data_IF_599473620648
#
_entry.id   IF_599473620648
#
_cell.length_a   1.000
_cell.length_b   1.000
_cell.length_c   1.000
_cell.angle_alpha   90.00
_cell.angle_beta   90.00
_cell.angle_gamma   90.00
#
_symmetry.space_group_name_H-M   'P 1'
#
loop_
_entity.id
_entity.type
_entity.pdbx_description
1 polymer ?
#
# COMPACT_ATOMS: atom_id res chain seq x y z
N UNK A 1 -12.15 55.04 22.88
CA UNK A 1 -13.57 54.44 23.36
C UNK A 1 -13.46 53.27 23.94
N UNK A 2 -13.44 52.78 25.08
CA UNK A 2 -13.72 51.50 25.75
C UNK A 2 -14.83 50.92 25.89
N UNK A 3 -15.51 50.07 25.23
CA UNK A 3 -16.29 49.21 26.53
C UNK A 3 -15.86 47.50 26.19
N UNK A 4 -15.45 47.02 26.76
CA UNK A 4 -15.94 46.62 28.12
C UNK A 4 -17.66 46.83 28.79
N UNK A 5 -18.21 45.08 28.40
CA UNK A 5 -18.90 44.32 28.93
C UNK A 5 -18.64 43.54 29.57
N UNK A 6 -19.27 42.92 30.63
CA UNK A 6 -19.13 42.50 31.82
C UNK A 6 -19.89 40.87 31.80
N UNK A 7 -19.19 39.83 32.15
CA UNK A 7 -19.12 38.36 32.48
C UNK A 7 -21.23 38.57 32.72
N UNK A 8 -21.51 36.95 33.26
CA UNK A 8 -21.09 35.58 33.88
C UNK A 8 -20.39 34.69 33.27
N UNK A 9 -19.30 33.32 33.68
CA UNK A 9 -19.29 32.55 34.14
C UNK A 9 -20.21 31.62 34.33
N UNK A 10 -20.67 30.63 33.83
CA UNK A 10 -20.90 29.19 34.26
C UNK A 10 -19.73 28.13 33.69
N UNK A 11 -19.18 27.70 35.34
CA UNK A 11 -18.45 26.86 35.61
C UNK A 11 -19.20 25.57 34.99
N UNK A 12 -18.80 24.63 34.85
CA UNK A 12 -18.28 23.17 34.68
C UNK A 12 -17.32 22.44 34.00
N UNK A 13 -16.33 22.46 35.49
CA UNK A 13 -15.46 21.19 35.27
C UNK A 13 -15.73 19.50 35.34
N UNK A 14 -15.23 18.88 34.37
CA UNK A 14 -15.24 17.58 34.45
C UNK A 14 -13.75 16.83 34.28
N UNK A 15 -13.14 16.84 35.45
CA UNK A 15 -12.12 16.15 35.97
C UNK A 15 -12.25 14.78 36.04
N UNK A 16 -11.56 13.92 34.84
CA UNK A 16 -11.50 12.62 35.32
C UNK A 16 -10.57 12.05 35.11
N UNK A 17 -9.44 12.15 36.39
CA UNK A 17 -8.18 11.52 36.34
C UNK A 17 -8.56 10.41 36.93
N UNK A 18 -7.81 9.30 36.12
CA UNK A 18 -7.46 7.85 36.38
C UNK A 18 -5.95 7.81 36.54
N UNK A 19 -5.63 7.03 37.13
CA UNK A 19 -4.32 7.40 37.88
C UNK A 19 -3.48 5.51 37.51
N UNK A 20 -2.52 5.74 37.33
CA UNK A 20 -1.17 4.39 37.39
C UNK A 20 -0.34 4.88 35.92
N UNK A 21 1.09 5.32 36.40
CA UNK A 21 1.83 4.68 37.22
C UNK A 21 2.47 3.53 36.67
N UNK A 22 4.17 3.83 36.86
CA UNK A 22 5.18 4.38 36.95
C UNK A 22 6.38 3.74 36.26
N UNK A 23 7.65 4.59 36.17
CA UNK A 23 9.07 4.31 35.32
C UNK A 23 9.47 4.35 34.46
N UNK A 24 10.49 5.65 33.93
CA UNK A 24 11.80 5.66 33.34
C UNK A 24 12.52 4.75 32.91
N UNK A 25 13.01 4.47 31.94
CA UNK A 25 14.50 4.86 31.59
C UNK A 25 14.45 4.53 30.08
N UNK A 26 15.80 5.57 29.85
CA UNK A 26 16.66 6.23 28.59
C UNK A 26 17.39 4.28 28.42
N UNK A 27 17.25 3.95 26.74
CA UNK A 27 18.64 3.27 26.46
C UNK A 27 18.55 3.48 25.04
N UNK A 28 19.53 3.96 24.57
CA UNK A 28 19.98 3.59 22.62
C UNK A 28 20.27 1.79 22.69
N UNK A 29 20.48 1.73 21.45
CA UNK A 29 21.28 0.60 20.87
C UNK A 29 21.35 -1.01 20.46
N UNK A 30 21.59 -1.45 19.82
CA UNK A 30 21.89 -2.14 19.03
C UNK A 30 21.01 -3.39 18.98
N UNK A 31 21.17 -3.85 17.82
CA UNK A 31 21.55 -5.47 17.17
C UNK A 31 20.97 -7.12 17.64
N UNK A 32 20.60 -7.39 16.41
CA UNK A 32 20.62 -8.86 16.24
C UNK A 32 21.56 -9.76 17.06
N UNK A 33 20.53 -11.14 16.97
CA UNK A 33 21.04 -12.22 17.45
C UNK A 33 19.79 -13.33 18.05
N UNK A 34 18.92 -14.04 16.75
CA UNK A 34 19.43 -15.00 16.11
C UNK A 34 18.87 -15.96 16.71
N UNK A 35 18.04 -17.55 16.98
CA UNK A 35 17.92 -18.20 16.89
C UNK A 35 16.50 -18.67 16.52
N UNK A 36 16.14 -18.88 15.28
CA UNK A 36 16.54 -20.20 14.63
C UNK A 36 15.15 -21.19 15.00
N UNK A 37 14.32 -22.23 14.15
CA UNK A 37 13.93 -22.87 14.45
C UNK A 37 13.31 -22.88 13.05
N UNK A 38 14.28 -23.79 12.01
CA UNK A 38 13.88 -24.68 10.70
C UNK A 38 12.80 -26.03 11.34
N UNK A 39 11.95 -25.70 10.21
CA UNK A 39 11.57 -27.51 9.88
C UNK A 39 11.73 -27.12 8.24
N UNK A 40 12.46 -28.24 7.49
CA UNK A 40 12.44 -28.39 5.89
C UNK A 40 11.06 -28.74 5.69
N UNK A 41 10.85 -27.96 4.00
CA UNK A 41 10.20 -28.57 3.02
C UNK A 41 10.89 -28.32 2.14
N UNK A 42 11.45 -29.85 1.40
CA UNK A 42 11.93 -30.04 -0.29
C UNK A 42 11.29 -29.38 -0.98
N UNK A 43 11.27 -28.56 -1.68
CA UNK A 43 11.27 -28.14 -3.12
C UNK A 43 12.08 -28.53 -4.14
N UNK A 44 12.13 -29.39 -4.19
CA UNK A 44 12.87 -29.95 -5.71
C UNK A 44 11.49 -29.90 -6.53
N UNK A 45 12.31 -28.72 -7.74
CA UNK A 45 11.49 -29.47 -9.13
C UNK A 45 10.33 -28.55 -8.82
N UNK A 46 9.97 -27.43 -8.82
CA UNK A 46 8.95 -26.38 -9.97
C UNK A 46 9.32 -26.03 -11.12
N UNK A 47 9.23 -26.86 -11.99
CA UNK A 47 8.84 -26.11 -13.53
C UNK A 47 7.75 -24.87 -13.54
N UNK A 48 7.90 -23.76 -14.20
CA UNK A 48 6.99 -22.75 -14.14
C UNK A 48 6.26 -22.76 -15.02
N UNK A 49 5.30 -24.05 -15.19
CA UNK A 49 4.49 -24.09 -16.38
C UNK A 49 3.20 -23.73 -15.20
N UNK A 50 2.38 -22.89 -15.25
CA UNK A 50 1.37 -22.22 -15.58
C UNK A 50 0.56 -22.54 -14.48
N UNK A 51 0.56 -22.02 -12.92
CA UNK A 51 -0.19 -22.11 -11.78
C UNK A 51 -1.61 -21.52 -12.23
N UNK A 52 -2.80 -22.26 -12.55
CA UNK A 52 -3.97 -21.36 -12.71
C UNK A 52 -4.02 -20.90 -10.80
N UNK A 53 -3.76 -19.48 -10.87
CA UNK A 53 -3.49 -19.11 -10.25
C UNK A 53 -4.64 -19.17 -8.92
N UNK A 54 -4.55 -19.47 -7.35
CA UNK A 54 -5.14 -19.35 -6.41
C UNK A 54 -5.20 -17.62 -6.50
N UNK A 55 -6.34 -16.72 -6.46
CA UNK A 55 -6.69 -15.16 -6.95
C UNK A 55 -5.60 -14.91 -5.86
N UNK A 56 -4.91 -14.12 -6.25
CA UNK A 56 -3.69 -13.20 -5.11
C UNK A 56 -4.89 -12.45 -4.70
N UNK A 57 -4.04 -11.77 -3.07
CA UNK A 57 -4.95 -10.59 -2.44
C UNK A 57 -4.78 -9.27 -3.83
N UNK A 58 -3.42 -9.28 -4.46
CA UNK A 58 -3.80 -8.01 -5.50
C UNK A 58 -4.52 -8.26 -6.70
N UNK A 59 -5.19 -9.66 -6.92
CA UNK A 59 -5.81 -9.59 -7.94
C UNK A 59 -7.32 -9.43 -7.81
N UNK A 60 -7.60 -9.87 -6.43
CA UNK A 60 -8.87 -9.63 -5.85
C UNK A 60 -9.07 -8.28 -5.59
N UNK A 61 -8.43 -7.52 -4.94
CA UNK A 61 -8.22 -6.49 -4.87
C UNK A 61 -8.55 -5.54 -6.07
N UNK A 62 -8.03 -5.53 -7.22
CA UNK A 62 -8.35 -5.03 -8.60
C UNK A 62 -9.25 -5.33 -9.25
N UNK A 63 -9.73 -6.33 -8.61
CA UNK A 63 -11.63 -7.02 -8.99
C UNK A 63 -12.61 -6.17 -8.22
N UNK A 64 -11.99 -5.81 -7.14
CA UNK A 64 -13.10 -4.87 -6.29
C UNK A 64 -13.36 -3.39 -6.34
N UNK A 65 -12.21 -3.21 -7.58
CA UNK A 65 -12.60 -1.56 -7.63
C UNK A 65 -12.41 -1.32 -9.16
N UNK A 66 -12.19 0.39 -9.36
CA UNK A 66 -12.31 1.04 -11.05
C UNK A 66 -11.25 0.21 -11.76
N UNK A 67 -10.27 -0.01 -11.24
CA UNK A 67 -8.70 -0.35 -11.94
C UNK A 67 -9.03 -1.07 -13.66
N UNK A 68 -10.47 -1.79 -13.94
CA UNK A 68 -10.39 -2.89 -14.89
C UNK A 68 -11.50 -2.05 -16.17
N UNK A 69 -11.79 -0.86 -15.79
CA UNK A 69 -12.09 0.70 -16.44
C UNK A 69 -11.25 1.21 -17.41
N UNK A 70 -10.40 1.14 -16.78
CA UNK A 70 -9.39 1.64 -17.76
C UNK A 70 -8.02 0.89 -18.35
N UNK A 71 -7.93 -0.59 -17.53
CA UNK A 71 -6.60 -1.54 -17.53
C UNK A 71 -7.10 -2.44 -18.30
N UNK A 72 -6.37 -3.92 -18.84
CA UNK A 72 -6.82 -4.78 -18.80
C UNK A 72 -5.82 -5.93 -19.02
N UNK A 73 -5.48 -7.17 -18.65
CA UNK A 73 -4.63 -8.18 -18.44
C UNK A 73 -3.64 -7.59 -19.80
N UNK A 74 -4.07 -8.06 -20.98
CA UNK A 74 -2.86 -8.34 -21.85
C UNK A 74 -3.08 -7.22 -23.34
N UNK A 75 -4.44 -6.17 -23.30
CA UNK A 75 -4.36 -5.33 -24.08
C UNK A 75 -4.33 -3.60 -23.47
N UNK A 76 -3.86 -2.95 -24.19
CA UNK A 76 -4.08 -1.56 -23.78
C UNK A 76 -5.44 -0.83 -23.94
N UNK A 77 -6.56 -0.04 -23.21
CA UNK A 77 -7.43 0.45 -22.74
C UNK A 77 -7.68 2.33 -23.48
N UNK A 78 -7.44 2.38 -22.32
CA UNK A 78 -7.61 3.50 -21.50
C UNK A 78 -5.88 4.05 -21.29
N UNK A 79 -5.66 3.26 -20.03
CA UNK A 79 -4.03 2.75 -19.94
C UNK A 79 -3.39 1.49 -20.10
N UNK A 80 -2.22 1.30 -19.85
CA UNK A 80 -1.32 0.32 -20.57
C UNK A 80 -1.94 -1.27 -20.06
N UNK A 81 -2.08 -2.30 -20.63
CA UNK A 81 -2.27 -3.43 -20.23
C UNK A 81 -1.19 -3.66 -18.95
N UNK A 82 -1.54 -4.94 -17.76
CA UNK A 82 -1.12 -5.25 -17.41
C UNK A 82 0.28 -5.97 -17.39
N UNK A 83 0.19 -6.77 -18.40
CA UNK A 83 1.20 -7.14 -19.23
C UNK A 83 2.47 -6.66 -19.33
N UNK A 84 1.73 -5.27 -20.37
CA UNK A 84 2.35 -4.38 -20.65
C UNK A 84 3.69 -3.69 -19.55
N UNK A 85 3.02 -3.76 -18.34
CA UNK A 85 3.33 -2.87 -17.13
C UNK A 85 4.10 -3.90 -16.72
N UNK A 86 3.90 -4.90 -16.52
CA UNK A 86 4.95 -6.29 -16.03
C UNK A 86 6.21 -6.31 -17.28
N UNK A 87 6.21 -6.16 -18.21
CA UNK A 87 7.45 -6.18 -19.21
C UNK A 87 8.12 -5.06 -19.26
N UNK A 88 7.78 -4.26 -18.90
CA UNK A 88 8.51 -2.66 -18.81
C UNK A 88 9.40 -2.39 -17.26
N UNK A 89 9.03 -2.93 -16.55
CA UNK A 89 9.37 -3.15 -14.70
C UNK A 89 9.85 -4.25 -14.25
N UNK A 90 10.79 -4.12 -13.78
CA UNK A 90 11.62 -5.59 -12.93
C UNK A 90 10.30 -5.81 -11.60
N UNK A 91 10.21 -6.83 -11.56
CA UNK A 91 9.50 -6.99 -10.11
C UNK A 91 10.72 -6.83 -9.31
N UNK A 92 11.03 -5.71 -8.80
CA UNK A 92 12.09 -5.28 -7.29
C UNK A 92 10.69 -4.47 -6.07
N UNK A 93 11.69 -4.55 -5.00
CA UNK A 93 10.53 -3.50 -3.95
C UNK A 93 10.46 -2.25 -4.59
N UNK A 94 11.56 -1.71 -4.78
CA UNK A 94 11.35 -0.30 -5.22
C UNK A 94 10.69 0.44 -6.65
N UNK A 95 10.61 -1.14 -7.41
CA UNK A 95 9.20 -0.74 -8.30
C UNK A 95 8.13 -0.83 -7.82
N UNK A 96 7.76 -1.98 -6.88
CA UNK A 96 6.45 -2.34 -6.44
C UNK A 96 6.22 -0.93 -5.95
N UNK A 97 7.28 -0.43 -4.97
CA UNK A 97 6.98 1.15 -4.10
C UNK A 97 6.60 2.04 -5.07
N UNK A 98 7.09 2.20 -6.24
CA UNK A 98 7.49 3.56 -7.15
C UNK A 98 5.84 3.34 -7.83
N UNK A 99 5.34 2.25 -7.99
CA UNK A 99 4.28 2.01 -9.06
C UNK A 99 3.10 2.19 -8.01
N UNK A 100 3.19 1.52 -6.62
CA UNK A 100 2.08 1.82 -5.80
C UNK A 100 1.69 3.43 -5.52
N UNK A 101 2.84 3.73 -5.66
CA UNK A 101 2.87 5.67 -5.37
C UNK A 101 2.17 6.16 -6.29
N UNK A 102 2.26 5.62 -7.66
CA UNK A 102 1.64 6.01 -8.98
C UNK A 102 0.17 5.70 -9.00
N UNK A 103 0.09 4.49 -8.58
CA UNK A 103 -1.67 4.21 -8.36
C UNK A 103 -2.19 5.11 -7.29
N UNK A 104 -1.58 5.41 -6.33
CA UNK A 104 -2.55 6.55 -5.21
C UNK A 104 -2.02 7.89 -5.58
N UNK A 105 -1.53 8.55 -5.95
CA UNK A 105 -1.10 9.46 -6.92
C UNK A 105 -1.99 10.17 -8.16
N UNK A 106 -1.90 9.23 -8.82
CA UNK A 106 -2.22 9.41 -9.96
C UNK A 106 -1.16 10.12 -11.05
N UNK A 107 -1.41 10.62 -12.22
CA UNK A 107 -1.08 11.63 -13.48
C UNK A 107 -0.79 10.92 -14.40
N UNK A 108 0.38 11.53 -15.33
CA UNK A 108 0.58 10.93 -16.62
C UNK A 108 2.47 11.04 -17.19
N UNK A 109 2.66 10.96 -18.25
CA UNK A 109 4.13 10.87 -18.83
C UNK A 109 4.59 9.32 -18.99
N UNK A 110 4.34 8.57 -18.77
CA UNK A 110 4.94 7.07 -18.35
C UNK A 110 4.20 6.54 -19.86
N UNK A 111 3.64 6.84 -20.24
CA UNK A 111 2.35 5.93 -21.11
C UNK A 111 1.99 6.44 -21.84
N UNK A 112 1.85 8.32 -21.98
CA UNK A 112 1.31 9.19 -23.32
C UNK A 112 0.89 10.25 -22.22
N UNK A 113 -0.19 11.23 -22.63
CA UNK A 113 -0.64 12.40 -22.28
C UNK A 113 -1.64 12.03 -21.37
N UNK A 114 -2.14 11.20 -21.97
CA UNK A 114 -4.07 10.44 -20.95
C UNK A 114 -3.39 10.65 -19.38
N UNK A 115 -3.64 10.89 -18.33
CA UNK A 115 -3.18 11.03 -16.83
C UNK A 115 -4.51 9.77 -16.49
N UNK A 116 -3.91 8.92 -15.51
CA UNK A 116 -4.10 8.17 -14.64
C UNK A 116 -5.18 8.67 -13.55
N UNK A 117 -6.23 8.71 -13.13
CA UNK A 117 -7.26 9.62 -11.81
C UNK A 117 -6.03 9.37 -10.35
N UNK A 118 -5.80 9.75 -9.46
CA UNK A 118 -5.86 9.25 -8.20
C UNK A 118 -6.32 8.33 -7.99
N UNK A 119 -6.08 7.05 -6.48
CA UNK A 119 -6.86 6.31 -6.03
C UNK A 119 -6.62 6.47 -4.46
N UNK A 120 -6.99 7.82 -4.02
CA UNK A 120 -6.30 8.10 -2.61
C UNK A 120 -6.83 7.63 -1.39
N UNK A 121 -7.65 6.67 -1.99
CA UNK A 121 -8.79 5.82 -0.36
C UNK A 121 -8.03 4.84 -0.53
N UNK A 122 -7.05 3.97 -1.53
CA UNK A 122 -5.84 2.29 -1.46
C UNK A 122 -4.99 2.80 -0.26
N UNK A 123 -4.69 2.46 0.59
CA UNK A 123 -3.53 1.96 1.53
C UNK A 123 -2.74 1.65 0.54
N UNK A 124 -1.40 2.37 0.96
CA UNK A 124 -0.32 1.76 0.24
C UNK A 124 0.35 0.03 0.31
N UNK A 125 -0.30 0.05 1.32
CA UNK A 125 0.29 -2.28 1.08
C UNK A 125 -0.40 -2.88 0.50
N UNK A 126 -1.94 -2.21 0.01
CA UNK A 126 -3.16 -2.97 -0.41
C UNK A 126 -2.34 -2.20 -1.96
N UNK A 127 -1.96 -1.34 -2.23
CA UNK A 127 -1.86 -0.81 -3.46
C UNK A 127 -0.08 -1.74 -4.23
N UNK A 128 0.98 -1.85 -3.26
CA UNK A 128 1.62 -2.67 -3.19
C UNK A 128 1.19 -4.28 -3.75
N UNK A 129 0.33 -4.86 -2.59
CA UNK A 129 -0.45 -6.09 -3.70
C UNK A 129 -0.94 -6.44 -4.47
N UNK A 130 -1.64 -5.40 -5.20
CA UNK A 130 -1.91 -5.30 -6.80
C UNK A 130 -1.09 -5.14 -7.62
N UNK A 131 0.05 -4.19 -7.60
CA UNK A 131 1.37 -3.89 -8.47
C UNK A 131 1.89 -5.39 -8.22
N UNK A 132 2.72 -6.13 -7.28
CA UNK A 132 2.87 -7.33 -7.13
C UNK A 132 2.11 -7.93 -8.28
N UNK A 133 1.01 -8.12 -7.68
CA UNK A 133 0.30 -9.24 -9.37
C UNK A 133 0.43 -8.49 -10.39
N UNK A 134 0.43 -7.36 -10.92
CA UNK A 134 0.67 -6.87 -11.67
C UNK A 134 1.85 -7.79 -12.49
N UNK A 135 3.16 -6.90 -11.66
CA UNK A 135 4.21 -7.46 -11.90
C UNK A 135 4.47 -8.93 -12.24
N UNK A 136 3.59 -10.06 -12.02
CA UNK A 136 3.98 -11.66 -12.07
C UNK A 136 3.20 -12.20 -13.09
N UNK A 137 2.45 -10.75 -13.92
CA UNK A 137 1.58 -11.30 -15.42
C UNK A 137 2.80 -11.38 -16.62
N UNK A 138 4.24 -11.69 -16.15
CA UNK A 138 4.90 -12.10 -17.64
C UNK A 138 4.85 -12.99 -18.44
#
# INVERSE_FOLDING_TARGET
MRMRFLAPVVLSVVLLASCGGGSENKTEKKEESAATSETPVDNSMVSPGAAEAAASKGAALIEQKDCKTCHKIDTKLVGPGYKEVAQKYEATEANIDKLADKVIAGGSGNWGEVAMTPHADLSKDDAKEMVKYILSLK
#
